data_IF_760093760048
#
_entry.id   IF_760093760048
#
_cell.length_a   1.000
_cell.length_b   1.000
_cell.length_c   1.000
_cell.angle_alpha   90.00
_cell.angle_beta   90.00
_cell.angle_gamma   90.00
#
_symmetry.space_group_name_H-M   'P 1'
#
loop_
_entity.id
_entity.type
_entity.pdbx_description
1 polymer ?
#
# COMPACT_ATOMS: atom_id res chain seq x y z
N UNK A 1 -4.92 -8.08 -66.81
CA UNK A 1 -5.94 -8.41 -65.75
C UNK A 1 -5.23 -8.83 -64.62
N UNK A 2 -5.32 -7.95 -63.48
CA UNK A 2 -5.22 -8.20 -62.41
C UNK A 2 -3.77 -8.82 -61.70
N UNK A 3 -2.63 -8.02 -61.58
CA UNK A 3 -2.67 -7.11 -60.42
C UNK A 3 -2.33 -8.28 -59.28
N UNK A 4 -1.24 -8.14 -58.81
CA UNK A 4 -0.36 -9.21 -57.44
C UNK A 4 -0.37 -7.83 -56.08
N UNK A 5 -1.45 -8.10 -55.01
CA UNK A 5 -1.55 -7.16 -54.34
C UNK A 5 -0.44 -8.44 -52.78
N UNK A 6 0.90 -7.71 -52.43
CA UNK A 6 1.29 -8.17 -51.34
C UNK A 6 0.28 -7.79 -50.18
N UNK A 7 0.02 -8.95 -49.56
CA UNK A 7 -0.74 -8.80 -48.24
C UNK A 7 -0.13 -8.24 -47.02
N UNK A 8 0.40 -7.19 -46.73
CA UNK A 8 1.50 -7.09 -44.89
C UNK A 8 0.50 -6.63 -44.18
N UNK A 9 0.15 -8.11 -43.67
CA UNK A 9 -0.70 -7.76 -42.27
C UNK A 9 0.45 -6.96 -41.21
N UNK A 10 -0.70 -5.96 -40.60
CA UNK A 10 -0.22 -4.58 -39.85
C UNK A 10 -0.63 -5.55 -38.52
N UNK A 11 0.83 -6.02 -37.97
CA UNK A 11 0.60 -6.39 -36.58
C UNK A 11 0.44 -5.04 -35.80
N UNK A 12 -0.78 -5.10 -35.03
CA UNK A 12 -1.28 -3.81 -34.24
C UNK A 12 -0.46 -4.23 -32.86
N UNK A 13 0.60 -3.57 -32.22
CA UNK A 13 0.74 -3.89 -30.99
C UNK A 13 -0.03 -2.93 -29.92
N UNK A 14 -1.08 -3.98 -29.32
CA UNK A 14 -1.58 -3.34 -28.56
C UNK A 14 -0.22 -2.95 -27.20
N UNK A 15 0.22 -1.64 -27.23
CA UNK A 15 1.33 -1.10 -26.28
C UNK A 15 -0.05 -0.86 -24.99
N UNK A 16 -0.24 -1.78 -24.32
CA UNK A 16 -0.79 -1.91 -22.86
C UNK A 16 -0.17 -0.81 -22.06
N UNK A 17 -0.52 0.93 -22.41
CA UNK A 17 0.12 2.02 -21.29
C UNK A 17 -0.65 1.34 -19.89
N UNK A 18 0.04 0.65 -18.96
CA UNK A 18 -0.68 -0.02 -18.00
C UNK A 18 0.26 1.26 -17.20
N UNK A 19 -1.37 2.20 -16.55
CA UNK A 19 -0.61 2.76 -15.61
C UNK A 19 -0.30 2.41 -14.71
N UNK A 20 0.62 2.69 -14.17
CA UNK A 20 1.30 2.38 -12.70
C UNK A 20 0.91 3.22 -11.43
N UNK A 21 -0.21 2.04 -10.81
CA UNK A 21 -0.91 2.47 -9.55
C UNK A 21 -0.15 2.68 -8.63
N UNK A 22 -0.42 3.71 -7.49
CA UNK A 22 0.76 4.03 -6.54
C UNK A 22 0.16 3.05 -5.62
N UNK A 23 0.91 2.47 -4.74
CA UNK A 23 0.43 0.99 -3.65
C UNK A 23 1.02 1.73 -2.57
N UNK A 24 -0.11 1.97 -2.00
CA UNK A 24 -0.31 2.37 -0.51
C UNK A 24 -0.62 1.47 0.96
N UNK A 25 0.54 1.83 1.94
CA UNK A 25 -0.07 0.59 2.89
C UNK A 25 -0.99 1.17 4.06
N UNK A 26 -1.59 -0.01 4.06
CA UNK A 26 -2.58 0.70 5.54
C UNK A 26 -1.81 -0.62 6.63
N UNK A 27 -1.63 0.17 7.66
CA UNK A 27 -1.10 -0.34 8.56
C UNK A 27 -1.75 -0.64 9.99
N UNK A 28 -2.72 -0.86 10.39
CA UNK A 28 -3.41 -1.44 11.78
C UNK A 28 -3.47 -1.67 12.80
N UNK A 29 -3.63 -1.29 14.01
CA UNK A 29 -3.53 -2.25 14.92
C UNK A 29 -3.97 -3.64 15.05
N UNK A 30 -3.48 -4.85 15.37
CA UNK A 30 -4.25 -6.20 15.53
C UNK A 30 -5.48 -5.94 16.21
N UNK A 31 -6.50 -6.89 15.88
CA UNK A 31 -6.43 -7.70 14.82
C UNK A 31 -6.89 -7.20 13.42
N UNK A 32 -6.92 -6.09 13.17
CA UNK A 32 -7.54 -5.20 12.14
C UNK A 32 -9.01 -5.55 12.07
N UNK A 33 -9.23 -5.71 10.79
CA UNK A 33 -11.04 -6.05 10.90
C UNK A 33 -11.77 -7.49 12.08
N UNK A 34 -11.00 -7.60 12.20
CA UNK A 34 -11.57 -8.55 13.49
C UNK A 34 -11.69 -7.82 14.71
N UNK A 35 -11.66 -6.49 14.84
CA UNK A 35 -13.07 -5.53 15.58
C UNK A 35 -13.85 -4.91 14.75
N UNK A 36 -14.94 -4.22 14.92
CA UNK A 36 -15.42 -3.13 14.19
C UNK A 36 -14.79 -2.24 13.96
N UNK A 37 -14.19 -1.20 14.77
CA UNK A 37 -13.76 0.16 14.24
C UNK A 37 -12.72 -0.31 13.07
N UNK A 38 -11.82 -1.25 13.38
CA UNK A 38 -10.69 -1.24 12.39
C UNK A 38 -11.39 -1.97 10.82
N UNK A 39 -12.40 -2.40 11.00
CA UNK A 39 -12.94 -2.70 10.11
C UNK A 39 -14.00 -1.88 9.36
N UNK A 40 -14.40 -0.52 10.17
CA UNK A 40 -14.65 0.50 9.63
C UNK A 40 -13.73 1.08 8.84
N UNK A 41 -12.45 1.52 9.22
CA UNK A 41 -11.41 2.13 9.19
C UNK A 41 -10.68 1.43 7.68
N UNK A 42 -10.96 0.48 7.31
CA UNK A 42 -10.49 -0.66 6.10
C UNK A 42 -11.28 -0.45 4.88
N UNK A 43 -12.85 -0.42 5.44
CA UNK A 43 -13.61 0.27 4.12
C UNK A 43 -13.61 1.23 4.18
N UNK A 44 -13.65 2.37 4.87
CA UNK A 44 -13.02 3.78 4.20
C UNK A 44 -11.97 3.71 3.36
N UNK A 45 -10.85 3.21 3.95
CA UNK A 45 -9.53 3.02 2.91
C UNK A 45 -9.40 2.00 1.48
N UNK A 46 -10.23 1.43 1.52
CA UNK A 46 -11.11 0.76 0.13
C UNK A 46 -11.89 1.34 -0.88
N UNK A 47 -12.80 2.22 -0.08
CA UNK A 47 -13.57 3.29 -0.83
C UNK A 47 -12.59 4.39 -1.63
N UNK A 48 -11.87 4.88 -0.42
CA UNK A 48 -11.00 6.02 -1.03
C UNK A 48 -9.96 5.43 -2.36
N UNK A 49 -9.24 4.05 -1.71
CA UNK A 49 -8.40 3.64 -2.91
C UNK A 49 -9.16 3.76 -4.17
N UNK A 50 -10.42 3.14 -4.25
CA UNK A 50 -10.81 2.69 -5.43
C UNK A 50 -11.15 4.01 -6.07
N UNK A 51 -12.07 5.04 -5.30
CA UNK A 51 -11.88 6.42 -6.26
C UNK A 51 -10.81 7.34 -6.37
N UNK A 52 -9.75 7.08 -5.86
CA UNK A 52 -8.14 7.54 -6.23
C UNK A 52 -7.56 6.30 -7.77
N UNK A 53 -8.02 5.39 -7.33
CA UNK A 53 -7.21 4.76 -8.13
C UNK A 53 -6.07 3.91 -8.29
N UNK A 54 -5.70 4.06 -6.68
CA UNK A 54 -4.17 3.23 -6.20
C UNK A 54 -4.56 1.87 -5.75
N UNK A 55 -3.38 1.14 -5.45
CA UNK A 55 -3.71 -0.11 -4.84
C UNK A 55 -3.10 0.02 -3.53
N UNK A 56 -4.01 -0.77 -2.74
CA UNK A 56 -3.95 -0.71 -1.36
C UNK A 56 -4.08 -2.22 -0.74
N UNK A 57 -2.35 -2.33 0.26
CA UNK A 57 -2.23 -3.16 0.87
C UNK A 57 -2.65 -2.75 2.29
N UNK A 58 -3.29 -3.56 3.14
CA UNK A 58 -3.90 -3.36 4.17
C UNK A 58 -3.33 -4.98 4.84
N UNK A 59 -2.51 -4.53 6.01
CA UNK A 59 -1.76 -5.14 6.95
C UNK A 59 -2.36 -5.16 8.52
N UNK A 60 -2.54 -6.06 9.73
CA UNK A 60 -2.47 -6.01 11.15
C UNK A 60 -1.42 -6.98 11.63
N UNK A 61 -1.07 -6.46 12.80
CA UNK A 61 -0.48 -7.86 13.43
C UNK A 61 -1.73 -8.93 13.96
N UNK A 62 -1.71 -10.15 14.29
CA UNK A 62 -2.51 -11.12 14.88
C UNK A 62 -3.43 -10.12 16.20
N UNK A 63 -2.13 -9.77 16.50
CA UNK A 63 -3.01 -9.37 18.08
C UNK A 63 -2.35 -7.86 18.43
N UNK A 64 -3.39 -6.65 19.03
CA UNK A 64 -2.48 -5.82 19.14
C UNK A 64 -1.40 -5.48 20.07
N UNK A 65 -1.29 -6.53 20.89
CA UNK A 65 0.19 -6.55 21.61
C UNK A 65 1.78 -6.67 20.61
N UNK A 66 1.50 -7.66 19.41
CA UNK A 66 2.09 -8.25 18.77
C UNK A 66 3.00 -7.06 18.07
N UNK A 67 4.11 -6.55 19.05
CA UNK A 67 4.68 -4.93 18.42
C UNK A 67 5.42 -5.24 16.97
N UNK A 68 6.27 -6.68 17.86
CA UNK A 68 7.32 -6.94 16.52
C UNK A 68 6.96 -7.92 15.00
N UNK A 69 5.25 -8.33 15.18
CA UNK A 69 4.53 -8.51 13.71
C UNK A 69 4.52 -7.19 12.75
N UNK A 70 4.14 -6.29 13.58
CA UNK A 70 3.76 -5.14 12.57
C UNK A 70 5.20 -4.65 12.37
N UNK A 71 6.23 -4.54 13.33
CA UNK A 71 7.61 -3.79 12.47
C UNK A 71 8.07 -5.00 11.40
N UNK A 72 7.84 -6.48 11.54
CA UNK A 72 8.09 -6.63 10.66
C UNK A 72 7.61 -6.62 9.32
N UNK A 73 5.91 -6.27 9.40
CA UNK A 73 5.39 -6.53 8.49
C UNK A 73 5.34 -4.98 7.33
N UNK A 74 6.03 -4.01 8.72
CA UNK A 74 6.60 -2.34 7.99
C UNK A 74 7.46 -2.34 7.13
N UNK A 75 8.68 -3.12 7.49
CA UNK A 75 10.08 -3.30 7.03
C UNK A 75 9.82 -3.99 5.62
N UNK A 76 9.44 -5.32 5.66
CA UNK A 76 8.72 -6.14 4.00
C UNK A 76 8.03 -5.10 3.37
N UNK A 77 6.70 -4.26 3.82
CA UNK A 77 6.32 -3.53 2.75
C UNK A 77 7.16 -2.38 2.20
N UNK A 78 7.93 -1.51 3.33
CA UNK A 78 8.89 -0.75 2.53
C UNK A 78 10.01 -0.99 1.89
N UNK A 79 10.09 -2.41 1.70
CA UNK A 79 11.08 -3.14 1.21
C UNK A 79 10.54 -3.41 -0.49
N UNK A 80 9.18 -3.46 -0.22
CA UNK A 80 8.35 -4.23 -1.25
C UNK A 80 8.27 -2.81 -2.46
N UNK A 81 9.11 -1.29 -1.82
CA UNK A 81 9.11 -0.09 -2.00
C UNK A 81 7.15 0.26 -2.31
N UNK A 82 6.86 0.32 -1.31
CA UNK A 82 5.41 1.15 -1.49
C UNK A 82 5.55 2.41 -1.82
N UNK A 83 4.50 3.05 -1.94
CA UNK A 83 4.17 4.58 -2.22
C UNK A 83 4.15 5.41 -0.99
N UNK A 84 3.70 4.99 -0.37
CA UNK A 84 2.76 5.82 1.08
C UNK A 84 2.40 4.91 2.10
N UNK A 85 2.51 5.39 3.35
CA UNK A 85 2.18 4.80 3.90
C UNK A 85 1.28 5.20 5.24
N UNK A 86 0.07 4.87 5.67
CA UNK A 86 -0.42 4.96 6.88
C UNK A 86 -0.75 4.07 8.05
N UNK A 87 -0.38 4.52 9.14
CA UNK A 87 0.00 3.60 10.18
C UNK A 87 -0.70 4.17 11.67
N UNK A 88 -1.51 2.86 12.25
CA UNK A 88 -1.24 2.94 13.43
C UNK A 88 -0.78 2.29 14.71
N UNK A 89 0.21 3.12 14.84
CA UNK A 89 1.62 2.40 15.67
C UNK A 89 1.14 1.55 16.91
N UNK A 90 1.56 0.23 16.79
CA UNK A 90 1.05 -0.72 18.15
C UNK A 90 2.13 0.13 19.02
N UNK A 91 3.46 0.15 19.19
CA UNK A 91 4.33 0.62 19.96
C UNK A 91 4.92 2.02 19.00
N UNK A 92 4.84 3.40 19.49
CA UNK A 92 5.43 4.30 18.62
C UNK A 92 6.80 4.65 18.94
N UNK A 93 7.11 3.70 19.79
CA UNK A 93 8.91 4.11 19.82
C UNK A 93 9.30 2.90 19.44
N UNK A 94 8.82 1.65 18.76
CA UNK A 94 9.70 0.49 18.35
C UNK A 94 8.87 0.61 17.05
N UNK A 95 8.13 1.30 16.53
CA UNK A 95 8.00 1.59 14.92
C UNK A 95 8.45 2.36 14.43
N UNK A 96 9.21 4.18 15.20
CA UNK A 96 9.78 4.57 14.74
C UNK A 96 10.77 4.61 14.19
N UNK A 97 11.55 4.03 14.19
CA UNK A 97 13.25 3.80 13.34
C UNK A 97 12.51 3.52 12.23
N UNK A 98 11.90 2.44 12.31
CA UNK A 98 11.44 2.16 10.63
C UNK A 98 10.78 2.89 9.59
N UNK A 99 10.22 3.67 10.13
CA UNK A 99 9.81 4.93 9.52
C UNK A 99 9.92 6.22 9.23
N UNK A 100 11.32 6.60 9.89
CA UNK A 100 12.45 7.05 9.46
C UNK A 100 13.03 7.03 8.72
N UNK A 101 13.47 5.84 8.55
CA UNK A 101 14.31 5.16 7.01
C UNK A 101 13.16 5.25 6.41
N UNK A 102 11.64 5.07 5.75
CA UNK A 102 11.14 5.16 5.01
C UNK A 102 10.68 6.69 4.51
N UNK A 103 10.69 7.75 5.47
CA UNK A 103 10.45 9.14 5.49
C UNK A 103 11.83 9.75 4.84
N UNK A 104 12.84 9.18 5.49
CA UNK A 104 14.41 9.54 4.71
C UNK A 104 14.30 9.07 3.15
N UNK A 105 13.63 8.05 3.17
CA UNK A 105 13.72 7.43 1.22
C UNK A 105 12.88 8.00 0.42
N UNK A 106 12.04 9.12 1.26
CA UNK A 106 10.85 9.87 0.26
C UNK A 106 9.44 9.28 0.40
N UNK A 107 9.06 8.04 1.04
CA UNK A 107 8.31 7.79 1.53
C UNK A 107 7.43 8.47 2.48
N UNK A 108 6.00 8.98 2.10
CA UNK A 108 5.26 9.97 2.57
C UNK A 108 4.72 8.83 3.66
N UNK A 109 4.80 9.60 4.64
CA UNK A 109 4.10 8.64 6.16
C UNK A 109 2.90 9.49 6.58
N UNK A 110 1.87 8.89 7.13
CA UNK A 110 0.89 9.37 7.93
C UNK A 110 0.28 8.82 8.89
N UNK A 111 0.12 8.75 10.26
CA UNK A 111 -0.40 8.76 11.61
C UNK A 111 -1.94 8.91 11.57
N UNK A 112 -2.40 7.55 12.02
CA UNK A 112 -4.18 7.30 12.05
C UNK A 112 -4.04 7.07 13.54
N UNK A 113 -5.14 7.20 14.06
CA UNK A 113 -5.44 7.19 15.38
C UNK A 113 -4.98 6.96 16.52
N UNK A 114 -3.16 6.50 16.35
CA UNK A 114 -2.39 6.75 17.96
C UNK A 114 -1.32 7.98 16.70
N UNK A 115 -0.94 8.75 17.51
CA UNK A 115 0.55 9.51 17.05
C UNK A 115 1.59 8.79 17.23
N UNK A 116 2.18 9.08 15.97
CA UNK A 116 3.88 8.70 16.33
C UNK A 116 4.51 9.76 16.87
N UNK A 117 6.12 9.53 16.76
CA UNK A 117 6.70 10.32 17.65
C UNK A 117 7.54 11.18 16.99
N UNK A 118 7.70 10.96 15.39
CA UNK A 118 8.45 11.22 14.61
C UNK A 118 7.99 12.20 13.55
#
# INVERSE_FOLDING_TARGET
MRLFITLFSALTLFVSSGAFSKTILLSTKGPGAGNPFWASVEQGAKDAAAALGVDLVILSPPQESDVMAQVNQLEDQIAKGVDGIAVAPTDPTAVAPILDDAIAAGVPVVYIDTNGIN
#
